data_IF_904105062327
#
_entry.id   IF_904105062327
#
_cell.length_a   1.000
_cell.length_b   1.000
_cell.length_c   1.000
_cell.angle_alpha   90.00
_cell.angle_beta   90.00
_cell.angle_gamma   90.00
#
_symmetry.space_group_name_H-M   'P 1'
#
loop_
_entity.id
_entity.type
_entity.pdbx_description
1 polymer ?
#
# COMPACT_ATOMS: atom_id res chain seq x y z
N UNK A 1 -21.10 7.32 -7.57
CA UNK A 1 -21.39 6.64 -6.50
C UNK A 1 -20.54 5.74 -5.91
N UNK A 2 -20.18 5.59 -4.28
CA UNK A 2 -19.52 4.25 -3.92
C UNK A 2 -19.89 3.11 -3.37
N UNK A 3 -19.81 2.26 -3.40
CA UNK A 3 -20.31 0.66 -2.93
C UNK A 3 -19.45 0.25 -1.67
N UNK A 4 -19.89 -0.11 -0.56
CA UNK A 4 -18.96 -1.24 -0.01
C UNK A 4 -18.85 -2.32 0.02
N UNK A 5 -17.26 -2.91 -0.50
CA UNK A 5 -16.82 -4.16 -0.41
C UNK A 5 -16.72 -4.83 0.97
N UNK A 6 -18.14 -6.15 0.96
CA UNK A 6 -18.47 -6.19 2.90
C UNK A 6 -18.08 -7.54 2.48
N UNK A 7 -17.93 -8.17 3.26
CA UNK A 7 -17.62 -9.94 3.60
C UNK A 7 -19.43 -10.28 4.66
N UNK A 8 -19.86 -10.88 4.13
CA UNK A 8 -21.35 -11.34 4.42
C UNK A 8 -21.19 -12.85 4.99
N UNK A 9 -21.54 -13.40 5.79
CA UNK A 9 -22.44 -14.85 6.27
C UNK A 9 -22.98 -14.75 7.16
N UNK A 10 -23.94 -16.07 7.02
CA UNK A 10 -24.99 -15.90 8.52
C UNK A 10 -25.46 -14.79 9.12
N UNK A 11 -25.89 -13.33 8.12
CA UNK A 11 -25.96 -12.48 9.19
C UNK A 11 -25.03 -11.62 9.97
N UNK A 12 -23.74 -12.15 9.72
CA UNK A 12 -22.75 -11.15 10.18
C UNK A 12 -22.10 -10.64 8.65
N UNK A 13 -22.13 -9.60 9.49
CA UNK A 13 -20.98 -8.39 8.05
C UNK A 13 -19.98 -7.38 8.00
N UNK A 14 -18.86 -8.07 7.58
CA UNK A 14 -17.78 -7.26 7.70
C UNK A 14 -17.43 -6.35 6.99
N UNK A 15 -17.18 -4.57 6.49
CA UNK A 15 -17.51 -3.67 5.85
C UNK A 15 -15.77 -3.43 5.54
N UNK A 16 -15.22 -4.18 4.35
CA UNK A 16 -13.90 -4.35 4.66
C UNK A 16 -13.09 -3.07 3.54
N UNK A 17 -13.22 -2.88 2.74
CA UNK A 17 -13.47 -1.38 1.56
C UNK A 17 -14.67 -0.60 1.30
N UNK A 18 -13.91 0.70 0.66
CA UNK A 18 -15.33 0.92 -0.13
C UNK A 18 -14.50 1.57 -1.50
N UNK A 19 -15.07 1.06 -2.21
CA UNK A 19 -14.70 1.39 -3.90
C UNK A 19 -15.73 2.06 -5.10
N UNK A 20 -15.46 2.65 -5.57
CA UNK A 20 -16.24 3.25 -6.23
C UNK A 20 -17.30 2.99 -7.56
N UNK A 21 -18.11 2.89 -8.02
CA UNK A 21 -19.27 2.78 -9.25
C UNK A 21 -18.69 2.93 -10.84
N UNK A 22 -18.23 2.23 -11.36
CA UNK A 22 -17.94 3.21 -12.82
C UNK A 22 -16.52 2.64 -12.87
N UNK A 23 -15.67 2.47 -11.87
CA UNK A 23 -14.38 2.11 -12.11
C UNK A 23 -14.03 0.36 -12.86
N UNK A 24 -13.29 0.47 -14.15
CA UNK A 24 -13.35 -0.92 -14.51
C UNK A 24 -12.33 -2.06 -13.94
N UNK A 25 -13.10 -2.51 -13.18
CA UNK A 25 -11.88 -3.60 -12.28
C UNK A 25 -11.33 -4.76 -13.30
N UNK A 26 -12.02 -4.83 -14.51
CA UNK A 26 -10.81 -5.25 -15.08
C UNK A 26 -9.78 -4.83 -15.80
N UNK A 27 -9.42 -3.86 -15.75
CA UNK A 27 -8.48 -2.85 -15.97
C UNK A 27 -7.31 -3.46 -15.69
N UNK A 28 -6.33 -3.96 -16.67
CA UNK A 28 -5.01 -4.30 -15.99
C UNK A 28 -4.06 -3.90 -14.62
N UNK A 29 -3.89 -2.24 -15.02
CA UNK A 29 -3.47 -1.70 -13.87
C UNK A 29 -3.99 -1.44 -12.44
N UNK A 30 -5.52 -2.30 -12.62
CA UNK A 30 -6.40 -2.20 -11.06
C UNK A 30 -6.53 -4.09 -10.58
N UNK A 31 -6.44 -5.03 -11.76
CA UNK A 31 -6.73 -6.51 -11.49
C UNK A 31 -6.03 -6.74 -10.21
N UNK A 32 -4.34 -6.05 -10.10
CA UNK A 32 -3.92 -6.77 -9.04
C UNK A 32 -4.55 -6.46 -7.62
N UNK A 33 -4.64 -4.89 -6.89
CA UNK A 33 -5.72 -4.15 -6.01
C UNK A 33 -6.76 -4.76 -5.69
N UNK A 34 -7.80 -4.92 -6.97
CA UNK A 34 -8.79 -6.12 -6.71
C UNK A 34 -8.25 -7.77 -6.38
N UNK A 35 -7.82 -8.09 -6.90
CA UNK A 35 -7.63 -9.51 -6.11
C UNK A 35 -7.49 -9.88 -5.00
N UNK A 36 -6.40 -8.66 -4.41
CA UNK A 36 -6.34 -8.91 -2.96
C UNK A 36 -7.28 -8.25 -1.75
N UNK A 37 -8.39 -7.56 -2.76
CA UNK A 37 -9.73 -7.37 -2.19
C UNK A 37 -10.51 -8.11 -1.77
N UNK A 38 -10.87 -9.29 -3.08
CA UNK A 38 -11.65 -10.19 -3.07
C UNK A 38 -11.23 -11.55 -2.19
N UNK A 39 -9.80 -11.57 -2.49
CA UNK A 39 -9.21 -12.64 -1.12
C UNK A 39 -9.18 -12.35 -0.05
N UNK A 40 -9.52 -11.26 0.53
CA UNK A 40 -9.53 -10.73 1.66
C UNK A 40 -10.83 -11.22 2.17
N UNK A 41 -12.01 -10.78 1.22
CA UNK A 41 -13.03 -10.93 1.66
C UNK A 41 -13.81 -12.76 1.59
N UNK A 42 -12.88 -13.16 0.83
CA UNK A 42 -13.23 -14.55 1.13
C UNK A 42 -12.56 -15.50 2.13
N UNK A 43 -11.17 -14.85 2.61
CA UNK A 43 -11.31 -15.57 3.51
C UNK A 43 -12.06 -14.93 5.00
N UNK A 44 -12.33 -13.74 5.17
CA UNK A 44 -13.26 -13.73 6.19
C UNK A 44 -14.79 -14.62 6.43
N UNK A 45 -15.48 -14.69 4.96
CA UNK A 45 -16.65 -15.79 4.75
C UNK A 45 -16.58 -17.12 4.67
N UNK A 46 -14.72 -17.48 4.13
CA UNK A 46 -14.68 -18.74 4.76
C UNK A 46 -14.07 -18.92 6.17
N UNK A 47 -13.72 -18.23 7.28
CA UNK A 47 -14.13 -18.34 8.22
C UNK A 47 -15.08 -18.66 9.24
N UNK A 48 -16.46 -17.85 8.53
CA UNK A 48 -17.06 -17.18 9.41
C UNK A 48 -18.12 -18.84 8.77
N UNK A 49 -18.04 -19.31 7.60
CA UNK A 49 -18.86 -20.50 6.88
C UNK A 49 -18.28 -21.52 7.94
N UNK A 50 -17.09 -22.09 8.43
CA UNK A 50 -16.14 -22.97 8.63
C UNK A 50 -16.66 -22.72 10.48
N UNK A 51 -16.27 -21.49 10.95
CA UNK A 51 -16.89 -21.33 12.04
C UNK A 51 -18.33 -21.96 12.39
N UNK A 52 -19.30 -21.93 11.79
CA UNK A 52 -20.47 -22.04 11.79
C UNK A 52 -20.71 -23.67 11.43
N UNK A 53 -19.78 -24.02 11.06
CA UNK A 53 -19.80 -25.88 11.22
C UNK A 53 -19.73 -26.64 11.94
N UNK A 54 -18.30 -25.97 12.72
CA UNK A 54 -17.94 -26.32 13.79
C UNK A 54 -19.08 -25.63 15.17
N UNK A 55 -19.35 -25.29 14.76
CA UNK A 55 -20.33 -24.78 16.16
C UNK A 55 -21.71 -25.74 15.90
N UNK A 56 -21.78 -26.05 14.92
CA UNK A 56 -23.02 -26.79 14.18
C UNK A 56 -22.90 -28.49 14.40
N UNK A 57 -21.33 -28.70 14.60
CA UNK A 57 -21.19 -30.43 14.99
C UNK A 57 -21.41 -30.74 16.98
N UNK A 58 -22.80 -31.21 16.64
CA UNK A 58 -23.07 -31.47 18.04
C UNK A 58 -22.35 -33.06 18.49
N UNK A 59 -21.66 -33.62 17.83
CA UNK A 59 -20.23 -34.92 18.07
C UNK A 59 -18.90 -33.84 18.77
N UNK A 60 -18.49 -33.08 18.72
CA UNK A 60 -17.15 -32.20 19.13
C UNK A 60 -17.75 -31.34 20.81
N UNK A 61 -17.11 -31.99 21.73
CA UNK A 61 -16.48 -31.16 22.83
C UNK A 61 -16.49 -29.67 22.44
N UNK A 62 -17.24 -28.63 23.56
CA UNK A 62 -17.00 -27.23 23.26
C UNK A 62 -15.55 -26.86 23.34
N UNK A 63 -14.35 -27.40 23.68
CA UNK A 63 -13.57 -27.19 23.57
C UNK A 63 -12.72 -27.67 22.86
N UNK A 64 -12.92 -28.73 22.12
CA UNK A 64 -12.66 -29.18 20.37
C UNK A 64 -12.83 -27.76 19.77
N UNK A 65 -14.44 -27.47 19.43
CA UNK A 65 -14.97 -26.47 18.97
C UNK A 65 -13.85 -25.21 19.02
N UNK A 66 -13.82 -24.98 20.52
CA UNK A 66 -13.24 -23.78 20.46
C UNK A 66 -11.61 -23.87 20.20
N UNK A 67 -10.69 -24.53 20.20
CA UNK A 67 -9.25 -24.92 19.63
C UNK A 67 -9.33 -25.01 18.30
N UNK A 68 -10.44 -26.14 17.25
CA UNK A 68 -10.46 -25.83 15.71
C UNK A 68 -11.23 -24.26 15.38
N UNK A 69 -11.88 -23.47 15.74
CA UNK A 69 -11.89 -22.38 15.34
C UNK A 69 -10.96 -21.39 15.27
N UNK A 70 -10.32 -21.58 16.55
CA UNK A 70 -8.70 -20.91 17.02
C UNK A 70 -7.75 -21.15 15.70
N UNK A 71 -7.62 -22.47 15.21
CA UNK A 71 -6.90 -22.88 14.26
C UNK A 71 -7.20 -22.35 12.76
N UNK A 72 -8.59 -22.20 12.42
CA UNK A 72 -8.72 -21.86 11.45
C UNK A 72 -9.13 -20.23 11.04
N UNK A 73 -8.96 -19.45 12.98
CA UNK A 73 -8.65 -17.82 12.65
C UNK A 73 -7.21 -18.01 12.31
N UNK A 74 -6.43 -18.77 12.94
CA UNK A 74 -4.97 -18.49 12.44
C UNK A 74 -4.28 -18.81 11.10
N UNK A 75 -4.82 -19.94 11.00
CA UNK A 75 -4.44 -19.88 9.27
C UNK A 75 -5.45 -19.08 8.21
N UNK A 76 -6.72 -18.62 8.14
CA UNK A 76 -7.39 -16.84 8.07
C UNK A 76 -6.02 -15.83 8.31
N UNK A 77 -5.83 -15.89 8.72
CA UNK A 77 -4.85 -14.65 9.56
C UNK A 77 -3.24 -14.64 8.61
N UNK A 78 -3.09 -15.60 8.75
CA UNK A 78 -1.54 -15.71 7.85
C UNK A 78 -2.49 -15.71 6.27
N UNK A 79 -3.10 -16.38 5.97
CA UNK A 79 -3.50 -16.08 4.34
C UNK A 79 -3.52 -14.71 4.45
N UNK A 80 -4.29 -14.01 5.07
CA UNK A 80 -4.19 -12.21 5.32
C UNK A 80 -2.98 -11.52 5.24
N UNK A 81 -1.85 -12.14 6.13
CA UNK A 81 -0.22 -12.05 6.03
C UNK A 81 0.02 -12.13 4.60
N UNK A 82 -0.17 -12.74 4.19
CA UNK A 82 0.83 -13.23 2.58
C UNK A 82 0.66 -12.37 1.77
N UNK A 83 -0.96 -12.20 1.43
CA UNK A 83 -1.94 -10.93 1.04
C UNK A 83 -1.19 -9.61 0.87
N UNK A 84 -0.58 -9.10 2.36
CA UNK A 84 -0.23 -7.99 2.51
C UNK A 84 0.94 -7.67 1.68
N UNK A 85 2.27 -8.79 2.31
CA UNK A 85 3.45 -8.81 1.44
C UNK A 85 3.25 -8.48 0.25
N UNK A 86 2.39 -9.59 -0.92
CA UNK A 86 1.72 -9.21 -1.78
C UNK A 86 1.54 -7.53 -2.38
N UNK A 87 0.81 -7.11 -1.27
CA UNK A 87 0.52 -5.76 -1.64
C UNK A 87 1.85 -4.55 -1.42
N UNK A 88 2.38 -4.85 -0.53
CA UNK A 88 3.92 -4.42 -0.28
C UNK A 88 4.74 -4.43 -1.97
N UNK A 89 4.55 -4.95 -2.26
CA UNK A 89 4.77 -5.48 -3.58
C UNK A 89 4.60 -4.97 -4.72
N UNK A 90 3.20 -5.07 -4.82
CA UNK A 90 2.28 -3.73 -5.70
C UNK A 90 2.93 -2.32 -5.80
N UNK A 91 2.94 -1.96 -4.05
CA UNK A 91 3.21 -0.40 -3.89
C UNK A 91 4.59 -0.71 -4.30
N UNK A 92 5.47 -1.37 -4.14
CA UNK A 92 6.93 -1.04 -4.60
C UNK A 92 6.91 -0.65 -6.24
N UNK A 93 5.82 -1.45 -7.13
CA UNK A 93 5.90 -1.38 -8.44
C UNK A 93 5.35 -0.33 -8.79
N UNK A 94 4.32 0.10 -8.26
CA UNK A 94 3.50 1.72 -8.12
C UNK A 94 4.57 2.60 -7.85
N UNK A 95 5.28 2.80 -7.01
CA UNK A 95 6.54 3.51 -7.05
C UNK A 95 7.59 4.14 -7.73
N UNK A 96 7.76 2.60 -7.95
CA UNK A 96 8.88 2.50 -9.59
C UNK A 96 8.29 2.92 -10.71
N UNK A 97 7.13 2.65 -11.06
CA UNK A 97 6.33 2.74 -12.01
C UNK A 97 6.08 4.62 -12.34
N UNK A 98 5.92 5.10 -10.88
CA UNK A 98 5.85 6.38 -11.00
C UNK A 98 7.24 7.43 -11.26
N UNK A 99 8.52 6.98 -10.58
CA UNK A 99 9.67 7.35 -10.84
C UNK A 99 10.36 6.98 -12.54
N UNK A 100 9.74 5.65 -12.95
CA UNK A 100 10.06 5.73 -14.22
C UNK A 100 9.62 6.68 -15.19
N UNK A 101 8.31 7.20 -15.35
CA UNK A 101 7.62 8.33 -15.51
C UNK A 101 8.88 9.60 -15.04
N UNK A 102 9.92 9.66 -16.11
CA UNK A 102 10.95 10.93 -15.77
C UNK A 102 9.88 12.15 -16.42
N UNK A 103 9.09 12.75 -15.01
CA UNK A 103 8.94 14.33 -15.19
C UNK A 103 10.09 15.56 -15.98
N UNK A 104 11.58 14.84 -16.38
CA UNK A 104 12.13 15.32 -17.37
C UNK A 104 13.82 14.73 -18.17
N UNK A 105 13.29 14.93 -19.37
CA UNK A 105 14.34 14.49 -20.53
C UNK A 105 15.81 15.13 -19.73
N UNK A 106 16.37 14.10 -19.92
CA UNK A 106 17.99 14.61 -19.79
C UNK A 106 18.96 15.92 -20.85
N UNK A 107 19.62 16.47 -20.44
CA UNK A 107 20.21 17.27 -21.45
C UNK A 107 20.44 16.47 -22.60
N UNK A 108 21.15 16.76 -23.41
CA UNK A 108 21.76 16.63 -25.41
C UNK A 108 22.88 16.97 -25.42
N UNK A 109 23.67 16.34 -25.52
CA UNK A 109 25.21 16.51 -26.00
C UNK A 109 25.49 18.08 -26.72
N UNK A 110 24.38 18.46 -27.44
CA UNK A 110 24.96 19.68 -28.34
C UNK A 110 24.12 20.82 -27.77
N UNK A 111 23.37 20.86 -26.97
CA UNK A 111 22.61 21.76 -26.03
C UNK A 111 22.78 22.09 -24.80
N UNK A 112 23.44 21.23 -23.98
CA UNK A 112 23.59 20.64 -22.70
C UNK A 112 23.68 21.84 -21.60
N UNK A 113 24.94 22.31 -22.26
CA UNK A 113 25.73 23.53 -21.56
C UNK A 113 24.97 24.56 -21.46
N UNK A 114 24.13 25.36 -22.43
CA UNK A 114 23.54 26.32 -22.68
C UNK A 114 22.05 26.21 -21.92
N UNK A 115 21.88 25.15 -21.97
CA UNK A 115 20.22 24.71 -21.54
C UNK A 115 20.63 24.66 -19.75
N UNK A 116 21.77 24.07 -19.16
CA UNK A 116 21.94 24.16 -17.90
C UNK A 116 22.22 25.62 -17.17
N UNK A 117 22.92 26.25 -17.86
CA UNK A 117 22.96 27.92 -17.62
C UNK A 117 21.42 28.43 -17.47
N UNK A 118 20.52 28.40 -18.46
CA UNK A 118 19.20 28.92 -18.31
C UNK A 118 18.43 28.53 -17.38
N UNK A 119 18.53 27.01 -17.12
CA UNK A 119 17.70 26.16 -15.98
C UNK A 119 18.35 26.96 -14.55
N UNK A 120 19.58 27.25 -14.45
CA UNK A 120 20.04 27.91 -13.10
C UNK A 120 19.60 29.32 -12.90
N UNK A 121 19.48 30.15 -14.00
CA UNK A 121 19.36 31.40 -13.81
C UNK A 121 17.38 31.15 -13.42
N UNK A 122 16.46 30.68 -14.53
CA UNK A 122 15.07 30.62 -14.37
C UNK A 122 14.90 29.68 -12.80
N UNK A 123 15.98 28.67 -11.99
CA UNK A 123 15.97 28.46 -10.36
C UNK A 123 15.89 29.79 -9.79
N UNK A 124 17.08 30.81 -10.08
CA UNK A 124 17.60 31.48 -9.27
C UNK A 124 16.25 32.59 -9.12
N UNK A 125 15.48 32.84 -10.77
CA UNK A 125 14.43 33.90 -10.77
C UNK A 125 13.23 33.11 -9.46
N UNK A 126 12.99 31.75 -9.52
CA UNK A 126 11.98 31.06 -8.28
C UNK A 126 12.85 31.26 -6.96
N UNK A 127 13.78 31.43 -6.65
CA UNK A 127 14.06 31.49 -5.38
C UNK A 127 14.14 32.40 -5.32
N UNK A 128 14.42 33.85 -5.78
CA UNK A 128 14.17 35.35 -5.49
C UNK A 128 12.83 35.58 -5.19
N UNK A 129 12.04 34.85 -5.55
CA UNK A 129 10.62 35.12 -5.37
C UNK A 129 9.61 35.28 -3.93
N UNK A 130 9.14 35.80 -3.67
CA UNK A 130 8.29 35.29 -2.06
C UNK A 130 7.87 33.99 -1.99
N UNK A 131 8.01 33.59 -0.89
CA UNK A 131 7.21 32.30 -0.50
C UNK A 131 5.84 31.92 -1.36
N UNK A 132 5.08 32.71 -0.87
CA UNK A 132 3.26 32.97 -1.34
C UNK A 132 3.58 32.59 -2.61
N UNK A 133 4.24 33.51 -3.76
CA UNK A 133 4.09 33.10 -4.99
C UNK A 133 5.11 32.37 -5.58
N UNK A 134 6.15 31.68 -4.50
CA UNK A 134 6.70 30.06 -5.36
C UNK A 134 6.02 29.13 -5.00
N UNK A 135 5.07 29.20 -3.75
CA UNK A 135 4.01 28.16 -3.60
C UNK A 135 3.07 28.26 -4.98
N UNK A 136 2.21 29.81 -5.17
CA UNK A 136 1.23 29.43 -6.05
C UNK A 136 1.96 28.90 -7.44
N UNK A 137 3.61 29.18 -7.40
CA UNK A 137 4.02 28.74 -8.68
C UNK A 137 3.72 27.48 -8.77
N UNK A 138 4.24 26.10 -7.97
CA UNK A 138 4.12 25.18 -7.75
C UNK A 138 2.63 24.82 -8.00
N UNK A 139 1.93 25.20 -7.61
CA UNK A 139 0.03 24.79 -7.45
C UNK A 139 -0.63 25.03 -8.78
N UNK A 140 -0.56 26.11 -9.54
CA UNK A 140 -0.87 26.22 -10.59
C UNK A 140 -0.09 26.14 -11.94
N UNK A 141 1.22 25.69 -11.90
CA UNK A 141 1.76 24.94 -12.92
C UNK A 141 1.95 25.86 -14.12
N UNK A 142 3.29 26.57 -14.07
CA UNK A 142 3.64 27.65 -14.69
C UNK A 142 3.66 26.51 -16.36
N UNK A 143 4.84 27.49 -17.39
CA UNK A 143 5.47 26.83 -18.65
C UNK A 143 6.11 25.66 -18.13
N UNK A 144 6.15 24.52 -19.58
CA UNK A 144 6.82 23.17 -18.95
C UNK A 144 7.84 23.72 -19.05
N UNK A 145 8.46 24.52 -19.91
CA UNK A 145 9.99 24.45 -19.73
C UNK A 145 10.42 25.40 -18.10
N UNK A 146 9.88 26.07 -17.42
CA UNK A 146 10.23 26.18 -15.83
C UNK A 146 10.01 25.04 -15.27
N UNK A 147 9.04 24.45 -15.61
CA UNK A 147 8.79 23.27 -14.66
C UNK A 147 10.09 22.28 -14.89
N UNK A 148 10.24 21.88 -15.98
CA UNK A 148 11.22 20.95 -16.49
C UNK A 148 12.45 21.73 -15.69
N UNK A 149 12.97 22.62 -15.93
CA UNK A 149 13.78 23.87 -15.62
C UNK A 149 14.35 23.39 -14.02
N UNK A 150 12.92 23.41 -13.42
CA UNK A 150 13.35 23.56 -11.77
C UNK A 150 13.13 21.84 -11.62
N UNK A 151 12.80 20.74 -12.13
CA UNK A 151 13.08 19.35 -11.69
C UNK A 151 14.47 18.74 -12.40
N UNK A 152 14.53 19.24 -13.25
CA UNK A 152 16.54 19.30 -13.89
C UNK A 152 17.30 19.77 -12.54
N UNK A 153 17.62 21.02 -12.01
CA UNK A 153 18.76 21.57 -11.03
C UNK A 153 18.15 21.03 -9.38
N UNK A 154 19.02 20.85 -8.68
CA UNK A 154 19.03 20.94 -7.54
C UNK A 154 17.81 21.33 -7.00
N UNK A 155 17.24 21.04 -5.91
CA UNK A 155 16.31 21.53 -5.25
C UNK A 155 16.87 22.89 -4.25
N UNK A 156 18.02 22.80 -4.10
CA UNK A 156 18.75 23.83 -3.05
C UNK A 156 18.80 25.02 -4.09
N UNK A 157 18.99 25.12 -5.29
CA UNK A 157 19.07 26.31 -6.15
C UNK A 157 17.85 26.76 -6.06
N UNK A 158 16.48 25.88 -6.44
CA UNK A 158 15.28 26.60 -6.70
C UNK A 158 14.56 27.06 -5.64
N UNK A 159 15.22 26.75 -4.29
CA UNK A 159 14.41 27.18 -2.71
C UNK A 159 13.18 25.84 -2.90
N UNK A 160 13.37 24.96 -2.98
CA UNK A 160 11.45 24.29 -3.11
C UNK A 160 12.19 23.27 -2.45
N UNK A 161 10.91 22.86 -1.53
CA UNK A 161 10.68 22.02 -0.69
C UNK A 161 10.79 20.66 -1.22
N UNK A 162 11.30 19.88 -0.42
CA UNK A 162 10.87 18.54 -0.62
C UNK A 162 9.05 17.50 -1.81
N UNK A 163 8.03 18.42 -0.89
CA UNK A 163 7.44 18.47 -0.93
C UNK A 163 6.74 19.09 -2.38
N UNK A 164 7.47 20.27 -2.69
CA UNK A 164 6.77 21.36 -4.12
C UNK A 164 7.60 20.52 -5.05
N UNK A 165 8.47 20.18 -4.95
CA UNK A 165 9.34 18.88 -5.95
C UNK A 165 8.68 17.64 -6.21
N UNK A 166 7.90 17.41 -5.38
CA UNK A 166 6.93 16.29 -5.54
C UNK A 166 5.84 16.64 -6.55
N UNK A 167 5.31 17.84 -5.67
CA UNK A 167 3.96 17.97 -6.34
C UNK A 167 4.25 18.56 -8.02
N UNK A 168 5.37 19.43 -7.96
CA UNK A 168 5.21 20.06 -9.70
C UNK A 168 5.73 18.62 -10.72
N UNK A 169 6.76 17.12 -9.45
CA UNK A 169 6.63 16.14 -10.43
C UNK A 169 5.31 15.57 -11.05
N UNK A 170 4.29 15.36 -9.99
CA UNK A 170 3.21 14.83 -10.63
C UNK A 170 2.13 15.93 -11.51
N UNK A 171 2.35 17.19 -11.73
CA UNK A 171 1.91 17.85 -12.63
C UNK A 171 2.57 17.96 -14.13
N UNK A 172 3.87 18.39 -13.88
CA UNK A 172 4.69 17.66 -15.32
C UNK A 172 4.46 16.06 -15.78
N UNK A 173 4.04 15.08 -14.57
CA UNK A 173 3.71 13.80 -15.41
C UNK A 173 2.80 14.37 -15.84
N UNK A 174 1.80 14.63 -15.24
CA UNK A 174 0.45 14.31 -15.73
C UNK A 174 -0.14 15.15 -16.85
N UNK A 175 0.88 16.27 -17.36
CA UNK A 175 0.67 16.91 -18.49
C UNK A 175 1.38 16.37 -19.69
N UNK A 176 2.86 15.18 -19.31
CA UNK A 176 3.58 14.76 -20.71
C UNK A 176 2.80 13.34 -21.05
N UNK A 177 2.30 12.43 -19.79
CA UNK A 177 1.64 11.63 -20.37
C UNK A 177 0.45 11.63 -19.30
N UNK A 178 -0.94 11.89 -19.70
CA UNK A 178 -1.97 12.41 -18.93
C UNK A 178 -2.77 10.93 -19.00
N UNK A 179 -2.72 10.25 -20.08
CA UNK A 179 -3.42 8.72 -19.69
C UNK A 179 -2.61 7.65 -18.95
N UNK A 180 -1.46 7.69 -18.92
CA UNK A 180 -0.31 6.59 -17.92
C UNK A 180 -0.58 7.33 -16.75
N UNK A 181 -0.24 8.93 -16.49
CA UNK A 181 -0.49 9.47 -14.73
C UNK A 181 -2.09 8.99 -14.17
N UNK A 182 -3.32 9.17 -14.97
CA UNK A 182 -4.91 8.85 -14.78
C UNK A 182 -4.48 7.59 -14.23
N UNK A 183 -3.91 6.49 -14.91
CA UNK A 183 -3.76 5.22 -14.53
C UNK A 183 -3.07 4.91 -13.15
N UNK A 184 -1.81 5.84 -13.16
CA UNK A 184 -1.31 5.45 -12.08
C UNK A 184 -2.23 5.98 -10.79
N UNK A 185 -2.81 7.53 -10.76
CA UNK A 185 -3.93 7.97 -10.00
C UNK A 185 -4.61 7.33 -9.30
N UNK A 186 -5.52 5.87 -10.35
CA UNK A 186 -6.80 4.80 -10.33
C UNK A 186 -5.73 3.57 -9.65
N UNK A 187 -4.70 3.67 -9.84
CA UNK A 187 -3.95 2.16 -9.62
C UNK A 187 -3.41 2.37 -7.75
N UNK A 188 -3.41 3.84 -7.59
CA UNK A 188 -2.80 4.11 -6.16
C UNK A 188 -3.54 4.22 -5.47
N UNK A 189 -5.26 5.19 -6.22
CA UNK A 189 -6.47 4.70 -4.74
C UNK A 189 -6.80 3.36 -5.04
N UNK A 190 -6.75 2.95 -5.71
CA UNK A 190 -6.94 0.90 -5.97
C UNK A 190 -6.13 0.22 -4.68
N UNK A 191 -4.64 0.68 -4.64
CA UNK A 191 -4.20 0.05 -3.31
C UNK A 191 -4.35 0.41 -1.93
N UNK A 192 -4.83 1.62 -1.59
CA UNK A 192 -4.87 2.46 -0.67
C UNK A 192 -6.29 1.59 -0.05
N UNK A 193 -7.37 1.17 -1.26
CA UNK A 193 -8.56 0.38 -0.55
C UNK A 193 -8.24 -0.66 -0.45
N UNK A 194 -7.29 -1.44 -1.18
CA UNK A 194 -6.78 -2.86 -0.64
C UNK A 194 -5.92 -3.24 0.43
N UNK A 195 -5.41 -1.97 0.53
CA UNK A 195 -5.13 -2.31 2.11
C UNK A 195 -5.92 -2.33 2.85
N UNK A 196 -7.38 -1.03 3.05
CA UNK A 196 -7.92 -1.12 3.99
C UNK A 196 -8.78 -2.33 3.99
N UNK A 197 -8.70 -3.35 2.97
CA UNK A 197 -9.46 -4.62 2.97
C UNK A 197 -8.64 -5.46 3.55
N UNK A 198 -7.27 -5.56 3.50
CA UNK A 198 -6.52 -6.71 3.77
C UNK A 198 -6.32 -6.36 5.83
N UNK A 199 -6.11 -5.00 5.91
CA UNK A 199 -5.82 -5.02 7.36
C UNK A 199 -7.68 -5.20 7.89
N UNK A 200 -8.16 -4.66 7.50
CA UNK A 200 -9.75 -4.99 8.10
C UNK A 200 -9.96 -6.30 8.06
N UNK A 201 -9.75 -7.44 7.06
CA UNK A 201 -9.74 -8.92 7.32
C UNK A 201 -8.91 -9.30 8.20
N UNK A 202 -7.85 -8.82 8.48
CA UNK A 202 -6.85 -9.32 8.82
C UNK A 202 -7.14 -9.10 10.58
N UNK A 203 -7.90 -7.88 10.70
CA UNK A 203 -8.56 -7.67 12.19
C UNK A 203 -10.05 -8.59 12.76
N UNK A 204 -10.50 -8.95 11.46
CA UNK A 204 -11.79 -9.98 11.77
C UNK A 204 -11.41 -11.59 12.03
N UNK A 205 -10.48 -12.10 11.29
CA UNK A 205 -9.65 -13.44 11.09
C UNK A 205 -8.73 -13.47 12.11
N UNK A 206 -7.97 -12.30 12.75
CA UNK A 206 -7.19 -12.54 13.99
C UNK A 206 -8.01 -12.10 15.23
N UNK A 207 -9.17 -11.96 15.22
CA UNK A 207 -9.86 -11.56 16.76
C UNK A 207 -10.13 -13.10 17.24
N UNK A 208 -9.48 -12.50 19.16
CA UNK A 208 -9.21 -13.47 19.75
C UNK A 208 -7.90 -14.76 19.87
N UNK A 209 -7.15 -14.42 18.88
CA UNK A 209 -5.90 -15.08 18.94
C UNK A 209 -5.55 -13.79 19.82
N UNK A 210 -3.68 -14.65 20.46
CA UNK A 210 -3.07 -14.18 20.98
C UNK A 210 -2.20 -13.54 20.51
N UNK A 211 -1.28 -12.41 20.77
CA UNK A 211 -0.55 -11.56 20.25
C UNK A 211 0.56 -12.27 19.36
N UNK A 212 1.19 -13.21 19.97
CA UNK A 212 2.13 -13.79 19.38
C UNK A 212 1.70 -14.50 18.07
N UNK A 213 0.24 -15.13 18.49
CA UNK A 213 -0.16 -15.90 17.13
C UNK A 213 -0.56 -14.30 16.16
N UNK A 214 -0.86 -13.44 16.47
CA UNK A 214 -0.68 -12.42 15.54
C UNK A 214 0.23 -12.20 14.68
N UNK A 215 1.15 -11.79 15.78
CA UNK A 215 2.49 -11.32 14.72
C UNK A 215 3.01 -12.65 13.64
N UNK A 216 3.06 -14.02 14.52
CA UNK A 216 3.11 -14.55 13.63
C UNK A 216 2.28 -15.08 12.28
N UNK A 217 1.14 -14.89 12.57
CA UNK A 217 0.12 -15.01 11.53
C UNK A 217 0.40 -13.77 10.38
N UNK A 218 0.72 -12.24 10.81
CA UNK A 218 1.10 -11.53 9.96
C UNK A 218 3.10 -11.43 9.51
N UNK A 219 3.67 -12.27 9.58
CA UNK A 219 4.71 -12.71 9.70
C UNK A 219 5.71 -11.55 9.76
N UNK A 220 5.51 -10.98 10.63
CA UNK A 220 6.38 -9.94 11.56
C UNK A 220 6.04 -8.54 10.91
N UNK A 221 4.68 -8.37 10.06
CA UNK A 221 4.50 -7.29 9.24
C UNK A 221 3.97 -6.19 10.71
N UNK A 222 4.52 -5.34 11.42
CA UNK A 222 3.75 -4.77 12.32
C UNK A 222 2.29 -3.69 11.27
N UNK A 223 2.39 -3.50 10.10
CA UNK A 223 1.40 -2.60 9.88
C UNK A 223 0.21 -3.21 9.34
N UNK A 224 -0.28 -4.40 9.99
CA UNK A 224 -1.35 -5.66 10.44
C UNK A 224 -1.71 -5.33 11.91
N UNK A 225 -1.05 -5.33 12.82
CA UNK A 225 -1.33 -5.30 14.40
C UNK A 225 -1.01 -3.97 14.95
N UNK A 226 -2.72 -3.51 15.07
CA UNK A 226 -2.74 -2.16 15.51
C UNK A 226 -2.67 -2.14 17.08
N UNK A 227 -2.56 -1.12 17.70
CA UNK A 227 -2.12 -0.73 19.08
C UNK A 227 -0.61 -1.29 19.09
N UNK A 228 -0.19 -1.74 18.42
CA UNK A 228 1.28 -2.78 19.16
C UNK A 228 1.93 -1.83 18.44
N UNK A 229 3.75 -1.25 19.35
CA UNK A 229 4.49 -0.67 18.75
C UNK A 229 5.24 -1.06 17.55
N UNK A 230 5.62 -0.71 16.66
CA UNK A 230 6.37 -2.08 15.80
C UNK A 230 7.77 -2.86 16.27
N UNK A 231 8.50 -1.90 16.88
CA UNK A 231 9.65 -2.42 17.93
C UNK A 231 9.33 -3.62 18.61
N UNK A 232 8.02 -3.50 19.42
CA UNK A 232 7.50 -4.83 20.00
C UNK A 232 6.81 -5.96 19.01
N UNK A 233 6.60 -5.70 17.46
CA UNK A 233 6.42 -6.75 16.73
C UNK A 233 7.56 -7.51 16.27
N UNK A 234 8.07 -7.02 15.83
CA UNK A 234 9.83 -7.18 15.75
C UNK A 234 10.26 -8.19 16.38
N UNK A 235 10.47 -7.84 17.84
CA UNK A 235 11.01 -8.40 18.92
C UNK A 235 10.44 -9.74 19.23
N UNK A 236 9.17 -9.89 19.31
CA UNK A 236 7.85 -11.00 19.47
C UNK A 236 8.56 -11.81 17.81
N UNK A 237 8.63 -11.29 16.83
CA UNK A 237 8.58 -12.25 15.05
C UNK A 237 10.38 -12.88 15.53
N UNK A 238 11.24 -12.42 15.75
CA UNK A 238 12.64 -12.92 16.37
C UNK A 238 12.43 -13.52 17.14
N UNK A 239 11.93 -13.76 18.13
CA UNK A 239 11.95 -15.07 19.59
C UNK A 239 11.18 -15.51 18.57
N UNK A 240 9.90 -15.59 17.98
CA UNK A 240 9.48 -16.57 17.64
C UNK A 240 10.22 -17.41 16.22
N UNK A 241 10.67 -17.11 15.84
CA UNK A 241 12.12 -17.30 14.89
C UNK A 241 13.40 -18.04 15.22
N UNK A 242 13.45 -17.60 16.14
CA UNK A 242 14.76 -18.23 17.50
C UNK A 242 14.18 -19.52 17.59
N UNK A 243 12.89 -19.15 17.82
CA UNK A 243 12.14 -20.73 18.73
C UNK A 243 12.02 -21.84 17.83
N UNK A 244 11.55 -21.34 16.24
CA UNK A 244 11.35 -22.06 15.40
C UNK A 244 12.41 -22.79 14.63
N UNK A 245 14.05 -22.05 14.75
CA UNK A 245 14.84 -22.64 14.07
C UNK A 245 15.63 -23.34 15.42
N UNK A 246 15.87 -23.32 16.79
CA UNK A 246 15.98 -24.18 17.91
C UNK A 246 15.46 -25.81 17.40
N UNK A 247 13.96 -25.52 17.27
CA UNK A 247 13.22 -26.57 17.14
C UNK A 247 14.19 -27.54 16.07
N UNK A 248 13.77 -27.18 15.01
CA UNK A 248 14.36 -27.74 13.67
C UNK A 248 15.65 -28.53 14.07
N UNK A 249 16.77 -27.81 14.28
CA UNK A 249 17.98 -27.99 14.76
C UNK A 249 17.86 -29.25 15.77
N UNK A 250 16.87 -29.69 16.81
CA UNK A 250 16.70 -30.51 17.81
C UNK A 250 16.33 -31.82 16.95
N UNK A 251 15.47 -31.40 15.95
CA UNK A 251 14.59 -32.45 15.59
C UNK A 251 15.39 -33.49 13.96
N UNK A 252 16.85 -32.75 13.62
CA UNK A 252 18.19 -33.34 13.05
C UNK A 252 19.12 -33.87 13.50
N UNK A 253 19.09 -33.58 14.84
CA UNK A 253 20.09 -34.37 15.72
C UNK A 253 20.17 -35.77 16.04
#
# INVERSE_FOLDING_TARGET
MSVFIEAAHSGKVAKLALWELGTNYNAPHLSGAWGLIVKSRQAVEGLWSMASTIEADDRRSDSAKADDIRAQRLQRASEIGKLQRQLIGLRANHEAAKRKLSAVAPYTAEDGAAMAILDVEIARQVTAMEPSKRAALVQFGHDQRTVDALLRVPPIISGLTPEQVSSLTEIAVARRHPDQARELAEQGLALDRAESAVRRAFEVTADGLSLDERVSAAGGDAGLIRHVRPETVERIHDRLQAEDEAQADDADA
#
